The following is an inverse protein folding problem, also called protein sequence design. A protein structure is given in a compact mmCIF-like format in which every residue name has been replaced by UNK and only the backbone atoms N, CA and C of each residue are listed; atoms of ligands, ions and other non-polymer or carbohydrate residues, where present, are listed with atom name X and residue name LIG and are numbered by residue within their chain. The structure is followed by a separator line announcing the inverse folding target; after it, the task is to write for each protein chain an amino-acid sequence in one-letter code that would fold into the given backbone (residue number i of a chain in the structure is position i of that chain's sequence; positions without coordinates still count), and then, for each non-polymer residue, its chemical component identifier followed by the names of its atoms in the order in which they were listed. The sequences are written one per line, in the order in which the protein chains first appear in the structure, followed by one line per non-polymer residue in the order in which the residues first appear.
data_IF_849529584596
#
_entry.id   IF_849529584596
#
_cell.length_a   1.000
_cell.length_b   1.000
_cell.length_c   1.000
_cell.angle_alpha   90.00
_cell.angle_beta   90.00
_cell.angle_gamma   90.00
#
_symmetry.space_group_name_H-M   'P 1'
#
loop_
_entity.id
_entity.type
_entity.pdbx_description
1 polymer ?
#
# COMPACT_ATOMS: atom_id res chain seq x y z
N UNK A 1 3.01 19.68 2.98
CA UNK A 1 3.24 18.70 3.77
C UNK A 1 2.19 17.76 3.66
N UNK A 2 2.14 16.43 3.17
CA UNK A 2 1.27 15.33 4.05
C UNK A 2 1.44 14.56 5.09
N UNK A 3 0.48 14.45 6.24
CA UNK A 3 0.41 13.95 7.27
C UNK A 3 -0.45 12.77 7.23
N UNK A 4 0.14 11.65 8.35
CA UNK A 4 -0.87 10.75 8.25
C UNK A 4 -1.43 11.21 9.10
N UNK A 5 -2.96 10.94 9.86
CA UNK A 5 -3.64 11.76 11.13
C UNK A 5 -4.59 10.69 11.29
N UNK A 6 -5.42 10.40 10.33
CA UNK A 6 -6.82 9.65 10.54
C UNK A 6 -6.38 8.27 9.80
N UNK A 7 -5.55 7.79 9.70
CA UNK A 7 -5.59 6.25 9.15
C UNK A 7 -5.10 5.66 10.21
N UNK A 8 -4.42 5.87 11.23
CA UNK A 8 -4.76 5.04 12.86
C UNK A 8 -5.80 5.06 13.37
N UNK A 9 -6.58 5.74 13.28
CA UNK A 9 -7.47 5.92 13.86
C UNK A 9 -8.81 4.86 13.26
N UNK A 10 -8.58 5.36 11.78
CA UNK A 10 -9.54 4.29 10.90
C UNK A 10 -9.30 2.65 11.29
N UNK A 11 -7.77 2.20 11.04
CA UNK A 11 -7.68 1.07 11.84
C UNK A 11 -8.31 0.35 13.19
N UNK A 12 -7.78 1.31 14.20
CA UNK A 12 -8.81 0.96 15.07
C UNK A 12 -10.20 0.96 14.98
N UNK A 13 -10.64 1.93 14.26
CA UNK A 13 -12.41 1.25 13.98
C UNK A 13 -12.09 0.53 13.02
N UNK A 14 -11.48 -0.30 12.06
CA UNK A 14 -11.49 -1.48 11.41
C UNK A 14 -11.29 -2.86 12.39
N UNK A 15 -10.82 -2.89 12.99
CA UNK A 15 -10.67 -3.69 14.21
C UNK A 15 -12.19 -4.33 14.87
N UNK A 16 -13.06 -3.65 15.14
CA UNK A 16 -14.51 -3.76 15.55
C UNK A 16 -15.26 -4.60 14.85
N UNK A 17 -14.59 -4.71 13.14
CA UNK A 17 -15.24 -5.92 12.82
C UNK A 17 -14.56 -6.98 11.67
N UNK A 18 -15.32 -7.72 11.44
CA UNK A 18 -14.96 -9.10 10.68
C UNK A 18 -13.62 -8.83 9.38
N UNK A 19 -12.97 -7.97 9.29
CA UNK A 19 -12.66 -7.87 8.03
C UNK A 19 -11.44 -8.89 7.32
N UNK A 20 -12.26 -9.61 6.36
CA UNK A 20 -11.33 -10.51 5.62
C UNK A 20 -10.14 -9.52 4.40
N UNK A 21 -9.94 -8.89 3.64
CA UNK A 21 -8.88 -7.96 3.42
C UNK A 21 -8.61 -6.18 3.50
N UNK A 22 -7.89 -5.80 3.64
CA UNK A 22 -7.96 -4.23 3.22
C UNK A 22 -6.73 -4.20 2.56
N UNK A 23 -6.75 -2.99 1.75
CA UNK A 23 -6.41 -2.36 0.55
C UNK A 23 -6.10 -1.36 1.15
N UNK A 24 -4.55 -0.50 0.99
CA UNK A 24 -4.19 0.79 1.65
C UNK A 24 -3.54 1.42 0.05
N UNK A 25 -4.07 2.20 0.12
CA UNK A 25 -3.79 3.13 -1.31
C UNK A 25 -2.92 4.83 -0.30
N UNK A 26 -1.99 5.44 -1.18
CA UNK A 26 -1.05 6.27 -1.24
C UNK A 26 -1.69 7.20 -2.25
N UNK A 27 -2.45 8.43 -1.70
CA UNK A 27 -2.63 9.51 -2.77
C UNK A 27 -1.58 10.27 -3.22
N UNK A 28 -1.93 9.75 -4.41
CA UNK A 28 -0.76 10.40 -5.52
C UNK A 28 -1.92 11.86 -6.55
N UNK A 29 -0.98 12.83 -6.39
CA UNK A 29 -1.90 13.92 -6.84
C UNK A 29 -2.22 13.92 -8.33
N UNK A 30 -3.32 14.80 -8.51
CA UNK A 30 -4.38 14.19 -9.92
C UNK A 30 -3.29 15.24 -10.79
N UNK A 31 -3.01 14.69 -11.65
CA UNK A 31 -2.16 15.65 -12.90
C UNK A 31 -3.00 17.15 -12.87
N UNK A 32 -3.62 17.43 -12.79
CA UNK A 32 -4.44 18.35 -12.97
C UNK A 32 -4.02 19.94 -11.81
N UNK A 33 -2.92 19.23 -11.01
CA UNK A 33 -3.47 20.01 -9.43
C UNK A 33 -1.62 20.45 -9.62
N UNK A 34 -1.32 20.73 -10.42
CA UNK A 34 0.66 20.40 -11.01
C UNK A 34 1.46 22.34 -10.21
N UNK A 35 0.08 22.58 -9.41
CA UNK A 35 0.74 24.21 -9.23
C UNK A 35 1.90 24.23 -7.47
N UNK A 36 2.09 23.06 -7.05
CA UNK A 36 2.82 22.30 -5.95
C UNK A 36 3.14 20.77 -5.91
N UNK A 37 4.54 20.92 -5.75
CA UNK A 37 5.35 19.77 -5.01
C UNK A 37 4.65 19.08 -3.82
N UNK A 38 3.91 17.94 -3.84
CA UNK A 38 3.66 17.01 -3.05
C UNK A 38 4.90 16.74 -2.25
N UNK A 39 5.77 17.03 -1.09
CA UNK A 39 6.24 16.32 -0.43
C UNK A 39 5.63 15.21 0.54
N UNK A 40 5.77 13.82 -0.07
CA UNK A 40 5.47 12.90 0.79
C UNK A 40 6.34 12.75 1.80
N UNK A 41 5.45 12.00 2.84
CA UNK A 41 6.41 11.92 4.32
C UNK A 41 6.70 10.23 4.40
N UNK A 42 7.73 9.55 3.58
CA UNK A 42 7.99 8.27 2.99
C UNK A 42 8.52 7.21 4.18
N UNK A 43 8.95 8.04 5.12
CA UNK A 43 9.13 7.28 6.54
C UNK A 43 7.86 6.82 7.31
N UNK A 44 6.58 7.90 7.40
CA UNK A 44 5.46 7.77 8.11
C UNK A 44 4.73 6.96 7.13
N UNK A 45 4.95 6.86 6.08
CA UNK A 45 4.00 6.04 5.13
C UNK A 45 4.59 4.51 5.42
N UNK A 46 5.95 4.56 5.49
CA UNK A 46 6.32 3.07 5.42
C UNK A 46 5.98 2.84 7.12
N UNK A 47 6.28 3.66 7.97
CA UNK A 47 5.95 3.25 9.68
C UNK A 47 4.33 2.88 9.42
N UNK A 48 3.62 3.14 9.06
CA UNK A 48 2.15 2.93 8.58
C UNK A 48 1.53 1.55 7.80
N UNK A 49 2.62 1.58 7.21
CA UNK A 49 2.19 -0.31 6.57
C UNK A 49 2.42 -1.16 7.23
N UNK A 50 3.44 -0.96 8.53
CA UNK A 50 4.25 -1.91 9.64
C UNK A 50 3.24 -1.93 10.27
N UNK A 51 2.76 -0.76 10.88
CA UNK A 51 2.02 -1.01 11.55
C UNK A 51 0.56 -1.67 11.61
N UNK A 52 0.18 -1.59 10.16
CA UNK A 52 -1.32 -1.87 9.81
C UNK A 52 -0.72 -3.53 9.15
N UNK A 53 0.55 -4.12 9.06
CA UNK A 53 0.56 -5.30 9.17
C UNK A 53 0.52 -6.31 10.50
N UNK A 54 1.18 -5.33 11.17
CA UNK A 54 1.31 -6.01 12.92
C UNK A 54 -0.21 -5.78 13.64
N UNK A 55 -0.70 -4.99 12.99
CA UNK A 55 -2.51 -5.16 13.70
C UNK A 55 -3.13 -6.10 13.16
N UNK A 56 -3.08 -6.31 11.94
CA UNK A 56 -3.79 -7.52 11.21
C UNK A 56 -3.33 -8.62 10.82
N UNK A 57 -1.99 -9.43 11.35
CA UNK A 57 -1.26 -10.16 10.68
C UNK A 57 -2.07 -11.14 10.11
N UNK A 58 -3.06 -11.40 10.19
CA UNK A 58 -3.96 -12.66 9.64
C UNK A 58 -4.91 -11.96 8.13
N UNK A 59 -5.17 -10.62 8.45
CA UNK A 59 -5.93 -10.14 7.33
C UNK A 59 -5.43 -9.95 6.12
N UNK A 60 -5.64 -10.54 4.97
CA UNK A 60 -5.33 -10.23 3.20
C UNK A 60 -4.99 -8.71 3.00
N UNK A 61 -3.57 -8.10 2.92
CA UNK A 61 -2.86 -6.85 3.27
C UNK A 61 -3.25 -6.55 1.31
N UNK A 62 -3.19 -5.69 1.01
CA UNK A 62 -3.46 -5.46 -0.76
C UNK A 62 -2.74 -3.93 -0.56
N UNK A 63 -1.43 -3.83 -1.87
CA UNK A 63 -1.63 -2.59 -1.79
C UNK A 63 -1.80 -2.16 -3.08
N UNK A 64 -2.52 -0.96 -3.12
CA UNK A 64 -3.62 -0.65 -4.62
C UNK A 64 -2.76 0.41 -5.37
N UNK A 65 -3.31 0.55 -6.64
CA UNK A 65 -2.63 1.69 -7.69
C UNK A 65 -2.10 2.88 -7.45
N UNK A 66 -3.26 3.76 -6.45
CA UNK A 66 -3.16 4.45 -6.21
C UNK A 66 -1.69 5.45 -5.37
N UNK A 67 -0.54 4.94 -5.97
CA UNK A 67 0.93 5.10 -5.23
C UNK A 67 1.92 5.61 -5.80
N UNK A 68 2.66 6.99 -5.27
CA UNK A 68 3.77 7.24 -5.87
C UNK A 68 4.83 6.37 -6.24
N UNK A 69 5.40 5.78 -7.40
CA UNK A 69 6.43 4.43 -7.83
C UNK A 69 7.75 5.26 -7.48
N UNK A 70 8.08 5.13 -6.75
CA UNK A 70 9.27 5.46 -5.55
C UNK A 70 10.13 4.00 -4.97
N UNK A 71 11.65 4.31 -5.29
CA UNK A 71 12.08 2.87 -4.80
C UNK A 71 12.10 2.72 -3.32
N UNK A 72 11.91 3.60 -2.44
CA UNK A 72 11.80 3.31 -1.63
C UNK A 72 10.59 2.74 -0.87
N UNK A 73 9.38 3.09 -1.48
CA UNK A 73 8.11 2.18 -1.05
C UNK A 73 8.04 1.06 -1.91
N UNK A 74 8.98 0.50 -2.72
CA UNK A 74 8.65 -0.66 -3.72
C UNK A 74 9.35 -1.50 -2.52
N UNK A 75 10.09 -0.95 -1.63
CA UNK A 75 11.18 -2.07 -0.71
C UNK A 75 9.66 -2.66 0.67
N UNK A 76 8.73 -1.56 0.41
CA UNK A 76 7.76 -2.76 1.17
C UNK A 76 6.83 -4.01 0.58
N UNK A 77 7.42 -3.98 -0.77
CA UNK A 77 6.51 -5.08 -1.57
C UNK A 77 6.49 -6.41 -0.49
N UNK A 78 7.09 -6.41 0.41
CA UNK A 78 7.01 -8.43 1.17
C UNK A 78 6.02 -7.84 2.27
N UNK A 79 5.54 -6.93 2.42
CA UNK A 79 4.43 -6.52 3.76
C UNK A 79 3.17 -6.87 3.18
N UNK A 80 2.78 -7.08 1.88
CA UNK A 80 1.45 -7.26 1.24
C UNK A 80 1.27 -8.81 0.24
N UNK A 81 -0.07 -8.80 0.74
CA UNK A 81 -0.40 -10.15 0.20
C UNK A 81 -0.73 -10.31 -1.14
N UNK A 82 -1.31 -9.25 -1.89
CA UNK A 82 -1.23 -8.83 -3.12
C UNK A 82 -0.68 -7.42 -3.31
N UNK A 83 -0.71 -7.21 -4.59
CA UNK A 83 0.10 -5.65 -5.14
C UNK A 83 -1.16 -5.62 -6.07
N UNK A 84 -1.07 -4.16 -6.90
CA UNK A 84 -2.06 -3.69 -7.71
C UNK A 84 -0.77 -3.20 -8.55
N UNK A 85 -0.65 -3.44 -10.02
CA UNK A 85 0.61 -2.93 -10.84
C UNK A 85 1.77 -2.89 -10.39
N UNK A 86 2.40 -3.79 -10.05
CA UNK A 86 3.31 -3.66 -9.19
C UNK A 86 4.58 -3.12 -9.81
N UNK A 87 5.69 -2.83 -9.67
CA UNK A 87 6.78 -2.21 -10.49
C UNK A 87 7.61 -3.55 -10.46
N UNK A 88 8.52 -3.50 -11.54
CA UNK A 88 9.34 -4.15 -11.85
C UNK A 88 10.63 -4.52 -10.77
N UNK A 89 10.97 -3.88 -9.61
CA UNK A 89 11.83 -4.14 -8.69
C UNK A 89 10.74 -4.54 -7.61
N UNK A 90 9.64 -4.52 -7.79
CA UNK A 90 8.64 -5.25 -6.16
C UNK A 90 8.57 -6.52 -6.90
N UNK A 91 8.39 -7.03 -8.24
CA UNK A 91 8.56 -8.30 -8.54
C UNK A 91 9.49 -9.36 -8.30
N UNK A 92 11.11 -7.92 -8.66
CA UNK A 92 11.92 -8.93 -8.89
C UNK A 92 12.40 -9.60 -6.74
N UNK A 93 11.75 -8.01 -5.92
CA UNK A 93 12.19 -8.37 -4.20
C UNK A 93 11.49 -9.70 -4.23
N UNK A 94 9.54 -9.75 -4.67
CA UNK A 94 9.05 -10.79 -3.85
C UNK A 94 9.27 -12.10 -4.34
N UNK A 95 9.79 -12.13 -5.79
CA UNK A 95 10.38 -13.37 -6.46
C UNK A 95 11.91 -13.73 -5.71
N UNK A 96 12.74 -13.58 -5.30
CA UNK A 96 13.50 -13.88 -4.15
C UNK A 96 13.00 -14.51 -3.10
N UNK A 97 11.66 -14.54 -2.42
CA UNK A 97 11.39 -15.04 -1.36
C UNK A 97 10.23 -15.48 -1.45
N UNK A 98 9.10 -15.65 -2.70
CA UNK A 98 8.03 -16.12 -2.42
C UNK A 98 7.82 -17.05 -3.74
N UNK A 99 7.06 -17.27 -4.29
CA UNK A 99 6.26 -17.42 -5.53
C UNK A 99 5.13 -16.76 -5.75
N UNK A 100 5.20 -16.33 -7.01
CA UNK A 100 3.95 -15.39 -7.14
C UNK A 100 3.04 -15.90 -7.96
N UNK A 101 1.85 -15.67 -7.95
CA UNK A 101 0.90 -15.68 -9.42
C UNK A 101 0.25 -14.19 -9.62
N UNK A 102 0.33 -14.45 -10.92
CA UNK A 102 -0.18 -13.35 -11.57
C UNK A 102 -1.92 -13.39 -11.92
N UNK A 103 -2.08 -12.32 -11.78
CA UNK A 103 -3.89 -12.28 -12.10
C UNK A 103 -4.18 -11.35 -13.23
N UNK A 104 -4.40 -11.72 -14.26
CA UNK A 104 -5.27 -10.39 -15.19
C UNK A 104 -6.02 -10.04 -14.89
N UNK A 105 -6.67 -9.58 -13.79
CA UNK A 105 -7.88 -8.59 -13.71
C UNK A 105 -8.49 -7.60 -13.86
N UNK A 106 -9.66 -7.01 -13.98
CA UNK A 106 -10.14 -5.35 -14.41
C UNK A 106 -9.99 -4.94 -12.53
N UNK A 107 -9.48 -3.68 -13.19
CA UNK A 107 -9.41 -2.76 -11.64
C UNK A 107 -10.94 -3.07 -11.16
N UNK A 108 -11.75 -2.58 -11.73
CA UNK A 108 -13.42 -2.46 -10.96
C UNK A 108 -13.89 -4.21 -10.24
N UNK A 109 -13.06 -5.27 -10.40
CA UNK A 109 -13.16 -6.60 -9.90
C UNK A 109 -12.08 -6.65 -8.66
N UNK A 110 -11.38 -5.96 -8.53
CA UNK A 110 -9.97 -6.42 -7.38
C UNK A 110 -11.18 -6.06 -5.77
#
# INVERSE_FOLDING_TARGET
QGKIVGEYNSLKILKKYPINSITLLVLIKNEMEKTKSVNYDIESIKNFFIYTRKEFPKVKLSLGCMRPRIKELDETALLFDSIVNPTKNMIKLIRNEYGIVIQEICCSLC
#
